data_IF_040533430539
#
_entry.id   IF_040533430539
#
_cell.length_a   1.000
_cell.length_b   1.000
_cell.length_c   1.000
_cell.angle_alpha   90.00
_cell.angle_beta   90.00
_cell.angle_gamma   90.00
#
_symmetry.space_group_name_H-M   'P 1'
#
loop_
_entity.id
_entity.type
_entity.pdbx_description
1 polymer ?
#
# COMPACT_ATOMS: atom_id res chain seq x y z
N UNK A 1 29.48 -36.89 24.25
CA UNK A 1 28.68 -35.85 24.22
C UNK A 1 27.56 -36.08 24.91
N UNK A 2 27.28 -35.22 25.84
CA UNK A 2 25.87 -35.07 26.63
C UNK A 2 25.10 -33.68 26.03
N UNK A 3 23.55 -34.27 25.69
CA UNK A 3 22.57 -33.69 24.83
C UNK A 3 22.10 -32.50 25.77
N UNK A 4 21.76 -31.35 25.69
CA UNK A 4 21.29 -29.87 26.05
C UNK A 4 19.83 -30.04 26.15
N UNK A 5 19.32 -30.34 27.27
CA UNK A 5 17.70 -30.31 27.86
C UNK A 5 17.09 -29.25 27.94
N UNK A 6 16.21 -29.11 26.88
CA UNK A 6 15.53 -28.39 26.45
C UNK A 6 14.56 -27.64 27.65
N UNK A 7 14.91 -26.83 28.50
CA UNK A 7 13.74 -26.05 29.51
C UNK A 7 12.37 -25.56 28.76
N UNK A 8 11.60 -26.27 29.52
CA UNK A 8 10.10 -26.28 29.11
C UNK A 8 9.58 -24.97 29.84
N UNK A 9 9.37 -23.80 29.31
CA UNK A 9 8.60 -23.11 29.46
C UNK A 9 7.09 -23.35 30.50
N UNK A 10 6.70 -22.75 31.70
CA UNK A 10 5.59 -23.02 32.59
C UNK A 10 4.54 -21.87 31.79
N UNK A 11 3.76 -22.59 31.00
CA UNK A 11 2.54 -21.42 30.48
C UNK A 11 1.78 -20.97 31.72
N UNK A 12 1.26 -19.25 31.78
CA UNK A 12 0.76 -18.72 33.10
C UNK A 12 -1.02 -19.16 32.85
N UNK A 13 -1.46 -19.74 33.99
CA UNK A 13 -2.93 -20.22 33.96
C UNK A 13 -3.55 -18.41 33.44
N UNK A 14 -4.64 -18.47 32.61
CA UNK A 14 -5.56 -17.60 32.43
C UNK A 14 -6.69 -17.41 33.55
N UNK A 15 -6.88 -16.39 33.74
CA UNK A 15 -8.25 -16.44 35.13
C UNK A 15 -9.06 -15.28 34.69
N UNK A 16 -9.88 -15.89 33.93
CA UNK A 16 -11.07 -15.25 32.74
C UNK A 16 -11.45 -13.55 33.64
N UNK A 17 -12.35 -12.89 32.58
CA UNK A 17 -12.78 -11.88 33.19
C UNK A 17 -13.89 -11.95 34.24
N UNK A 18 -13.21 -11.15 34.96
CA UNK A 18 -14.63 -10.75 36.37
C UNK A 18 -15.92 -9.79 36.18
N UNK A 19 -16.53 -10.35 35.15
CA UNK A 19 -17.55 -9.65 34.56
C UNK A 19 -18.58 -10.96 33.77
N UNK A 20 -19.33 -11.39 34.83
CA UNK A 20 -20.82 -11.52 34.51
C UNK A 20 -21.65 -10.14 34.51
N UNK A 21 -22.27 -9.79 33.28
CA UNK A 21 -23.52 -9.48 33.49
C UNK A 21 -24.73 -9.75 32.93
N UNK A 22 -25.75 -10.67 33.39
CA UNK A 22 -26.85 -11.37 32.57
C UNK A 22 -27.31 -11.03 32.17
N UNK A 23 -27.68 -11.32 30.80
CA UNK A 23 -29.01 -11.37 30.21
C UNK A 23 -30.57 -10.69 30.97
N UNK A 24 -30.50 -9.96 30.24
CA UNK A 24 -32.63 -10.03 31.05
C UNK A 24 -33.05 -10.15 29.51
N UNK A 25 -34.01 -10.83 29.38
CA UNK A 25 -34.87 -11.55 28.42
C UNK A 25 -36.14 -9.82 28.53
N UNK A 26 -36.19 -9.12 28.02
CA UNK A 26 -37.59 -8.59 27.85
C UNK A 26 -37.76 -7.55 26.65
N UNK A 27 -39.11 -8.20 26.33
CA UNK A 27 -39.48 -7.71 24.69
C UNK A 27 -39.82 -5.92 25.13
N UNK A 28 -38.98 -4.97 24.46
CA UNK A 28 -39.98 -3.91 23.82
C UNK A 28 -39.56 -3.55 22.86
N UNK A 29 -40.78 -3.13 22.06
CA UNK A 29 -40.85 -2.57 20.44
C UNK A 29 -40.83 -1.03 20.91
N UNK A 30 -39.81 -0.62 20.15
CA UNK A 30 -39.88 0.74 19.51
C UNK A 30 -39.60 1.25 18.50
N UNK A 31 -40.12 1.97 17.37
CA UNK A 31 -40.84 2.30 16.46
C UNK A 31 -40.10 3.03 15.34
N UNK A 32 -39.35 2.75 14.00
CA UNK A 32 -39.96 3.62 12.81
C UNK A 32 -39.17 2.74 12.07
N UNK A 33 -40.48 2.00 11.24
CA UNK A 33 -40.01 1.37 10.08
C UNK A 33 -40.69 2.66 8.87
N UNK A 34 -39.60 2.47 7.90
CA UNK A 34 -39.62 2.94 6.76
C UNK A 34 -38.87 2.66 6.19
N UNK A 35 -39.62 1.52 4.93
CA UNK A 35 -39.21 0.92 3.90
C UNK A 35 -39.26 2.31 2.65
N UNK A 36 -37.84 2.57 1.91
CA UNK A 36 -37.72 2.79 0.25
C UNK A 36 -37.40 1.64 -0.24
N UNK A 37 -38.36 1.01 -1.01
CA UNK A 37 -38.43 0.05 -2.15
C UNK A 37 -37.97 1.33 -3.20
N UNK A 38 -36.60 1.18 -3.51
CA UNK A 38 -36.23 1.99 -4.89
C UNK A 38 -36.18 0.72 -5.77
N UNK A 39 -36.98 0.44 -6.63
CA UNK A 39 -36.72 -0.60 -7.99
C UNK A 39 -35.45 -0.18 -8.32
N UNK A 40 -34.33 -1.04 -8.50
CA UNK A 40 -33.31 -0.84 -9.23
C UNK A 40 -33.69 -2.03 -10.31
N UNK A 41 -33.93 -0.97 -11.07
CA UNK A 41 -33.74 -1.76 -12.23
C UNK A 41 -32.44 -2.39 -12.83
N UNK A 42 -32.34 -3.69 -13.62
CA UNK A 42 -31.50 -4.45 -13.77
C UNK A 42 -30.51 -3.71 -15.07
N UNK A 43 -29.06 -2.91 -15.13
CA UNK A 43 -28.10 -3.39 -16.36
C UNK A 43 -27.08 -2.64 -15.43
N UNK A 44 -25.92 -3.63 -16.36
CA UNK A 44 -24.52 -3.07 -16.17
C UNK A 44 -23.79 -3.05 -14.73
N UNK A 45 -23.10 -4.12 -14.90
CA UNK A 45 -21.63 -4.16 -14.13
C UNK A 45 -21.40 -3.48 -12.73
N UNK A 46 -21.85 -3.96 -11.11
CA UNK A 46 -21.07 -3.43 -10.64
C UNK A 46 -19.81 -4.50 -10.27
N UNK A 47 -19.26 -3.19 -10.66
CA UNK A 47 -17.48 -3.28 -10.06
C UNK A 47 -17.74 -3.23 -8.62
N UNK A 48 -16.94 -3.67 -7.65
CA UNK A 48 -17.02 -3.68 -6.29
C UNK A 48 -15.92 -2.60 -5.91
N UNK A 49 -16.76 -1.44 -5.93
CA UNK A 49 -15.83 -0.02 -5.58
C UNK A 49 -15.01 -0.23 -3.94
N UNK A 50 -14.07 -1.40 -4.14
CA UNK A 50 -13.61 -0.97 -2.87
C UNK A 50 -13.28 0.72 -2.49
N UNK A 51 -14.14 0.91 -1.27
CA UNK A 51 -13.91 2.13 -0.54
C UNK A 51 -12.10 2.66 -0.37
N UNK A 52 -11.67 3.60 -0.94
CA UNK A 52 -10.05 4.24 -0.93
C UNK A 52 -9.99 4.40 0.51
N UNK A 53 -9.18 3.12 1.31
CA UNK A 53 -8.63 3.11 2.98
C UNK A 53 -7.41 3.39 2.96
N UNK A 54 -7.00 4.77 3.98
CA UNK A 54 -5.71 5.17 3.95
C UNK A 54 -5.21 6.48 3.57
N UNK A 55 -4.05 6.89 3.26
CA UNK A 55 -3.60 7.70 2.92
C UNK A 55 -3.02 7.64 1.60
N UNK A 56 -2.99 8.28 0.84
CA UNK A 56 -1.70 8.40 -0.34
C UNK A 56 -0.67 9.48 -0.19
N UNK A 57 0.36 9.60 -1.13
CA UNK A 57 1.40 10.87 -0.95
C UNK A 57 0.62 11.76 -2.34
N UNK A 58 -0.84 11.88 -2.72
CA UNK A 58 -1.53 12.69 -2.94
C UNK A 58 -3.05 12.81 -2.27
N UNK A 59 -3.34 13.49 -2.34
CA UNK A 59 -5.23 13.81 -2.23
C UNK A 59 -5.89 12.97 -3.06
N UNK A 60 -6.16 11.92 -2.46
CA UNK A 60 -7.17 11.56 -3.69
C UNK A 60 -8.56 12.14 -3.21
N UNK A 61 -8.92 13.00 -2.52
CA UNK A 61 -10.11 13.68 -2.55
C UNK A 61 -10.11 15.11 -3.52
N UNK A 62 -8.90 15.41 -3.13
CA UNK A 62 -8.97 16.15 -4.67
C UNK A 62 -9.28 15.93 -5.99
N UNK A 63 -8.32 14.91 -6.34
CA UNK A 63 -8.31 14.21 -7.34
C UNK A 63 -9.35 13.15 -7.83
N UNK A 64 -10.38 12.79 -7.30
CA UNK A 64 -11.79 12.56 -7.10
C UNK A 64 -13.11 13.63 -8.17
N UNK A 65 -12.75 15.05 -6.99
CA UNK A 65 -13.29 16.34 -7.38
C UNK A 65 -12.92 16.56 -8.87
N UNK A 66 -11.46 16.52 -9.05
CA UNK A 66 -11.10 17.08 -10.31
C UNK A 66 -11.50 16.08 -11.19
N UNK A 67 -11.21 14.39 -11.90
CA UNK A 67 -11.86 13.97 -12.24
C UNK A 67 -13.66 13.99 -12.59
N UNK A 68 -14.47 14.44 -11.81
CA UNK A 68 -15.86 14.19 -11.79
C UNK A 68 -15.99 15.45 -12.83
N UNK A 69 -15.07 16.44 -12.59
CA UNK A 69 -15.40 17.63 -13.52
C UNK A 69 -15.36 17.57 -15.10
N UNK A 70 -14.04 16.40 -14.75
CA UNK A 70 -13.48 16.63 -16.49
C UNK A 70 -14.41 15.69 -17.53
N UNK A 71 -14.25 16.06 -18.30
CA UNK A 71 -14.83 15.50 -19.74
C UNK A 71 -14.60 14.15 -20.31
N UNK A 72 -15.03 13.53 -20.67
CA UNK A 72 -14.66 11.64 -20.93
C UNK A 72 -14.26 12.06 -22.40
N UNK A 73 -13.10 12.34 -23.00
CA UNK A 73 -12.58 11.92 -24.45
C UNK A 73 -13.27 11.05 -25.54
N UNK A 74 -14.60 10.44 -24.69
CA UNK A 74 -15.02 9.16 -26.09
C UNK A 74 -16.33 9.81 -25.84
N UNK A 75 -17.17 10.21 -25.24
CA UNK A 75 -18.26 10.11 -25.10
C UNK A 75 -18.62 11.85 -24.72
N UNK A 76 -17.49 12.70 -24.10
CA UNK A 76 -17.93 14.16 -23.61
C UNK A 76 -18.86 14.50 -22.58
N UNK A 77 -19.32 13.61 -22.01
CA UNK A 77 -20.08 14.38 -20.76
C UNK A 77 -18.73 13.58 -19.74
N UNK A 78 -19.40 14.50 -18.60
CA UNK A 78 -18.88 14.96 -17.54
C UNK A 78 -18.98 13.57 -16.30
N UNK A 79 -18.31 13.48 -15.10
CA UNK A 79 -18.59 12.33 -14.12
C UNK A 79 -17.59 11.37 -14.51
N UNK A 80 -16.41 11.90 -14.92
CA UNK A 80 -15.41 10.47 -14.80
C UNK A 80 -15.25 9.93 -13.29
N UNK A 81 -14.78 8.61 -13.07
CA UNK A 81 -14.72 8.38 -11.44
C UNK A 81 -13.33 7.62 -11.78
N UNK A 82 -12.79 8.02 -10.52
CA UNK A 82 -11.01 7.48 -10.02
C UNK A 82 -11.74 5.94 -9.14
N UNK A 83 -10.71 4.72 -9.45
CA UNK A 83 -10.72 4.00 -9.24
C UNK A 83 -8.75 3.69 -8.72
N UNK A 84 -8.87 2.57 -7.76
CA UNK A 84 -7.88 2.44 -7.67
C UNK A 84 -7.36 0.46 -7.72
N UNK A 85 -6.81 0.35 -8.68
CA UNK A 85 -7.17 -1.42 -9.47
C UNK A 85 -6.01 -2.23 -8.41
N UNK A 86 -5.32 -1.74 -8.05
CA UNK A 86 -4.32 -2.26 -7.32
C UNK A 86 -2.91 -1.28 -6.62
N UNK A 87 -2.79 -2.24 -5.28
CA UNK A 87 -1.21 -1.41 -4.72
C UNK A 87 -0.36 -2.20 -4.77
N UNK A 88 1.26 -1.86 -4.58
CA UNK A 88 2.28 -2.12 -4.01
C UNK A 88 3.53 -1.18 -3.63
N UNK A 89 3.02 -1.29 -2.18
CA UNK A 89 3.95 -0.48 -1.10
C UNK A 89 3.20 0.71 -1.48
N UNK A 90 4.06 1.90 -1.55
CA UNK A 90 3.19 3.31 -1.88
C UNK A 90 3.23 3.68 -3.34
N UNK A 91 3.18 2.76 -3.89
CA UNK A 91 2.63 2.88 -5.25
C UNK A 91 1.08 2.23 -5.46
N UNK A 92 0.57 2.86 -6.39
CA UNK A 92 -0.76 2.84 -6.58
C UNK A 92 -1.31 3.18 -8.43
N UNK A 93 -1.63 1.99 -8.47
CA UNK A 93 -2.73 1.59 -10.40
C UNK A 93 -4.01 2.31 -9.70
N UNK A 94 -3.82 3.37 -10.83
CA UNK A 94 -5.73 4.16 -10.45
C UNK A 94 -5.93 3.70 -12.48
N UNK A 95 -7.38 3.71 -12.12
CA UNK A 95 -7.69 3.86 -13.70
C UNK A 95 -9.14 4.52 -13.35
N UNK A 96 -9.32 5.26 -14.63
CA UNK A 96 -10.40 6.54 -14.64
C UNK A 96 -11.18 6.13 -15.99
N UNK A 97 -12.38 5.64 -15.25
CA UNK A 97 -13.62 4.88 -15.73
C UNK A 97 -14.61 5.71 -16.04
N UNK A 98 -15.66 5.87 -17.41
CA UNK A 98 -16.57 7.24 -17.41
C UNK A 98 -17.50 5.30 -17.97
N UNK A 99 -19.05 6.04 -17.90
CA UNK A 99 -19.89 4.98 -17.76
C UNK A 99 -20.39 4.43 -19.46
N UNK A 100 -19.92 5.40 -20.17
CA UNK A 100 -19.70 4.99 -21.68
C UNK A 100 -18.58 3.42 -22.06
N UNK A 101 -17.76 3.24 -21.41
CA UNK A 101 -17.06 2.26 -21.12
C UNK A 101 -15.26 2.48 -21.82
N UNK A 102 -14.98 4.09 -21.55
CA UNK A 102 -14.04 4.56 -21.31
C UNK A 102 -13.21 4.09 -20.00
N UNK A 103 -11.76 3.78 -20.37
CA UNK A 103 -11.37 3.39 -19.30
C UNK A 103 -9.52 3.56 -19.53
N UNK A 104 -9.22 4.13 -18.88
CA UNK A 104 -7.56 5.03 -18.62
C UNK A 104 -6.82 4.70 -17.49
N UNK A 105 -5.49 3.26 -17.21
CA UNK A 105 -5.30 2.97 -16.43
C UNK A 105 -3.89 4.15 -16.51
N UNK A 106 -3.73 4.50 -14.97
CA UNK A 106 -2.37 5.80 -14.90
C UNK A 106 -1.82 4.74 -13.64
N UNK A 107 0.01 4.93 -13.01
CA UNK A 107 0.35 4.80 -12.18
C UNK A 107 0.74 6.18 -11.03
N UNK A 108 0.41 6.09 -9.38
CA UNK A 108 0.57 7.47 -9.11
C UNK A 108 2.69 7.62 -9.32
N UNK A 109 3.46 6.70 -9.28
CA UNK A 109 4.51 7.05 -9.92
C UNK A 109 5.42 6.36 -10.96
N UNK A 110 6.01 6.74 -11.86
CA UNK A 110 6.78 5.89 -12.96
C UNK A 110 7.15 4.85 -12.46
N UNK A 111 6.74 3.03 -13.26
CA UNK A 111 7.81 2.29 -13.21
C UNK A 111 8.45 1.88 -13.89
N UNK A 112 10.09 1.69 -13.04
CA UNK A 112 11.09 0.76 -14.25
C UNK A 112 11.10 -0.45 -14.05
N UNK A 113 11.21 -1.41 -15.49
CA UNK A 113 11.07 -2.48 -15.38
C UNK A 113 9.99 -3.28 -14.22
N UNK A 114 8.67 -2.45 -14.33
CA UNK A 114 7.25 -2.91 -13.72
C UNK A 114 7.33 -2.61 -12.08
N UNK A 115 8.45 -2.08 -11.76
CA UNK A 115 8.95 -1.87 -10.83
C UNK A 115 7.98 -0.13 -10.02
N UNK A 116 8.22 0.00 -8.85
CA UNK A 116 7.89 0.93 -8.22
C UNK A 116 8.99 1.94 -7.30
N UNK A 117 9.55 3.05 -8.56
CA UNK A 117 11.12 3.88 -7.92
C UNK A 117 10.66 4.32 -7.04
N UNK A 118 9.47 4.89 -6.23
CA UNK A 118 9.11 5.07 -5.07
C UNK A 118 9.90 4.39 -3.80
N UNK A 119 9.35 3.07 -3.88
CA UNK A 119 9.39 2.05 -3.03
C UNK A 119 10.95 1.60 -2.92
N UNK A 120 11.27 1.93 -4.12
CA UNK A 120 12.90 1.80 -3.81
C UNK A 120 13.83 2.57 -3.23
N UNK A 121 13.21 3.99 -3.56
CA UNK A 121 13.75 5.36 -2.98
C UNK A 121 13.30 5.47 -1.62
N UNK A 122 12.46 4.69 -0.57
CA UNK A 122 11.66 4.80 0.40
C UNK A 122 13.14 3.31 1.23
N UNK A 123 13.47 2.61 0.72
CA UNK A 123 14.50 1.37 1.33
C UNK A 123 15.42 1.82 1.29
N UNK A 124 16.03 2.92 -0.32
CA UNK A 124 17.21 3.60 0.09
C UNK A 124 17.52 4.43 1.19
N UNK A 125 16.70 5.21 1.64
CA UNK A 125 16.86 6.65 2.37
C UNK A 125 16.93 5.56 3.75
N UNK A 126 16.10 4.42 4.26
CA UNK A 126 15.84 4.00 5.55
C UNK A 126 17.88 3.41 5.62
N UNK A 127 18.25 2.83 4.43
CA UNK A 127 19.74 2.34 4.52
C UNK A 127 20.65 3.56 4.84
N UNK A 128 20.54 5.23 3.95
CA UNK A 128 21.32 5.69 4.56
C UNK A 128 21.35 6.09 5.86
N UNK A 129 19.84 6.02 6.26
CA UNK A 129 20.17 6.06 8.17
C UNK A 129 20.27 5.50 8.96
N UNK A 130 20.16 4.23 8.69
CA UNK A 130 21.20 3.01 9.07
C UNK A 130 19.94 2.21 9.65
N UNK A 131 18.68 2.75 8.94
CA UNK A 131 17.57 1.22 9.65
C UNK A 131 16.83 0.59 8.24
N UNK A 132 16.24 -0.79 9.07
CA UNK A 132 15.96 -1.44 8.27
C UNK A 132 14.05 -1.38 8.32
N UNK A 133 13.84 -2.71 7.80
CA UNK A 133 12.10 -2.45 7.54
C UNK A 133 11.15 -2.05 8.86
N UNK A 134 11.50 -2.94 9.83
CA UNK A 134 10.85 -2.45 11.08
C UNK A 134 10.61 -0.67 11.10
N UNK A 135 12.03 -0.33 11.31
CA UNK A 135 11.45 1.43 10.78
C UNK A 135 10.68 2.04 9.91
N UNK A 136 10.89 1.50 8.99
CA UNK A 136 10.29 1.53 7.83
C UNK A 136 8.32 1.64 7.55
N UNK A 137 8.18 0.19 8.46
CA UNK A 137 6.62 -0.08 8.86
C UNK A 137 6.18 1.08 9.76
N UNK A 138 7.52 1.01 11.19
CA UNK A 138 6.50 2.27 11.94
C UNK A 138 6.48 3.50 11.14
N UNK A 139 7.03 4.24 10.44
CA UNK A 139 7.01 5.54 9.88
C UNK A 139 5.93 5.37 9.21
N UNK A 140 5.75 4.54 8.28
CA UNK A 140 4.28 4.36 7.35
C UNK A 140 3.12 4.53 8.02
N UNK A 141 3.08 2.62 9.07
CA UNK A 141 1.92 3.03 9.78
C UNK A 141 1.64 4.85 10.03
N UNK A 142 2.34 5.46 11.01
CA UNK A 142 2.64 6.10 11.77
C UNK A 142 1.69 7.32 10.38
N UNK A 143 2.42 7.62 9.47
CA UNK A 143 1.86 8.31 8.28
C UNK A 143 0.56 8.15 7.77
N UNK A 144 -0.27 7.09 8.44
CA UNK A 144 -1.66 6.00 7.77
C UNK A 144 -1.15 5.89 6.24
N UNK A 145 0.45 5.30 5.64
CA UNK A 145 0.35 5.03 4.77
C UNK A 145 0.37 3.50 4.08
N UNK A 146 -0.39 3.61 3.12
CA UNK A 146 0.03 1.93 2.55
C UNK A 146 1.59 1.59 2.83
N UNK A 147 1.64 0.59 3.78
CA UNK A 147 3.32 -0.36 4.03
C UNK A 147 3.73 -1.24 2.90
N UNK A 148 4.85 -0.87 2.76
CA UNK A 148 5.58 -2.10 1.76
C UNK A 148 5.67 -3.58 2.83
N UNK A 149 5.39 -4.89 1.91
CA UNK A 149 5.43 -5.59 2.77
C UNK A 149 6.69 -6.34 3.05
N UNK A 150 7.32 -6.82 3.95
CA UNK A 150 8.75 -7.51 4.20
C UNK A 150 9.35 -8.06 2.91
N UNK A 151 8.61 -9.15 2.19
CA UNK A 151 9.07 -9.30 0.84
C UNK A 151 9.45 -8.17 -0.31
N UNK A 152 8.47 -7.53 -0.30
CA UNK A 152 8.73 -6.28 -1.62
C UNK A 152 10.15 -5.32 -1.23
N UNK A 153 10.30 -4.77 0.65
CA UNK A 153 11.12 -4.71 1.05
C UNK A 153 12.50 -5.17 0.90
N UNK A 154 12.18 -6.59 0.65
CA UNK A 154 14.15 -7.46 0.65
C UNK A 154 14.18 -7.52 -1.10
N UNK A 155 12.98 -7.41 -1.80
CA UNK A 155 13.32 -7.38 -3.19
C UNK A 155 14.34 -6.00 -3.46
N UNK A 156 13.81 -4.83 -3.01
CA UNK A 156 14.11 -3.40 -2.96
C UNK A 156 15.77 -3.26 -2.59
N UNK A 157 16.03 -4.03 -1.61
CA UNK A 157 16.97 -4.18 -0.88
C UNK A 157 17.72 -4.72 -1.45
N UNK A 158 17.81 -5.54 -2.35
CA UNK A 158 18.97 -6.56 -2.81
C UNK A 158 19.06 -6.06 -4.22
N UNK A 159 17.81 -5.64 -4.71
CA UNK A 159 18.72 -4.71 -6.31
C UNK A 159 19.79 -3.20 -5.61
N UNK A 160 19.69 -2.85 -4.47
CA UNK A 160 19.90 -1.88 -4.03
C UNK A 160 21.32 -2.03 -3.74
N UNK A 161 21.18 -3.24 -3.04
CA UNK A 161 22.74 -4.11 -2.77
C UNK A 161 23.67 -4.24 -4.02
N UNK A 162 22.96 -4.91 -4.97
CA UNK A 162 23.79 -5.43 -6.27
C UNK A 162 24.11 -4.00 -7.43
N UNK A 163 23.30 -2.72 -7.19
CA UNK A 163 23.74 -1.56 -7.37
C UNK A 163 25.39 -0.65 -7.27
N UNK A 164 24.78 -0.81 -6.25
CA UNK A 164 26.22 -0.32 -4.52
C UNK A 164 27.11 -0.88 -5.35
N UNK A 165 27.21 -2.61 -5.18
CA UNK A 165 28.34 -3.43 -5.83
C UNK A 165 29.15 -2.98 -7.02
N UNK A 166 28.08 -2.95 -8.19
CA UNK A 166 28.42 -2.65 -8.98
C UNK A 166 29.40 -1.12 -9.22
N UNK A 167 28.90 0.35 -8.20
CA UNK A 167 29.00 1.32 -8.30
C UNK A 167 30.60 1.36 -7.32
N UNK A 168 30.84 0.62 -6.30
CA UNK A 168 31.75 0.25 -6.01
C UNK A 168 33.02 -0.80 -6.71
N UNK A 169 33.28 -1.42 -7.54
CA UNK A 169 34.02 -2.00 -8.58
C UNK A 169 34.41 -1.18 -9.41
N UNK A 170 33.23 -0.59 -9.97
CA UNK A 170 33.82 0.74 -10.98
C UNK A 170 34.57 2.16 -10.19
N UNK A 171 34.46 2.07 -9.15
CA UNK A 171 34.67 3.39 -8.59
C UNK A 171 36.51 2.57 -7.84
N UNK A 172 36.22 1.67 -7.95
CA UNK A 172 37.96 0.58 -7.80
C UNK A 172 38.74 0.64 -8.88
N UNK A 173 38.24 0.61 -10.16
CA UNK A 173 38.86 0.47 -11.19
C UNK A 173 39.18 1.77 -11.43
N UNK A 174 38.21 2.61 -11.41
CA UNK A 174 38.97 4.30 -11.74
C UNK A 174 39.96 4.15 -11.13
N UNK A 175 39.64 4.44 -10.19
CA UNK A 175 40.98 5.10 -8.63
C UNK A 175 41.92 4.32 -9.18
N UNK A 176 42.43 3.09 -9.24
CA UNK A 176 43.36 2.22 -10.06
C UNK A 176 44.14 2.63 -10.83
N UNK A 177 43.26 2.99 -12.05
CA UNK A 177 43.65 3.70 -13.34
C UNK A 177 44.16 5.11 -13.48
N UNK A 178 43.73 6.17 -12.27
CA UNK A 178 44.75 6.96 -12.17
C UNK A 178 45.66 7.09 -11.14
N UNK A 179 45.94 6.02 -10.79
CA UNK A 179 47.26 5.80 -9.74
C UNK A 179 48.31 5.13 -10.70
N UNK A 180 47.82 4.74 -11.35
CA UNK A 180 49.20 3.91 -12.75
C UNK A 180 49.10 5.72 -13.41
N UNK A 181 48.25 6.48 -14.17
CA UNK A 181 48.15 7.63 -14.54
C UNK A 181 49.30 8.66 -14.08
N UNK A 182 49.41 9.09 -12.93
CA UNK A 182 50.48 9.40 -12.00
C UNK A 182 52.05 8.76 -11.67
N UNK A 183 52.39 7.97 -12.55
CA UNK A 183 53.76 7.78 -12.94
C UNK A 183 54.00 7.42 -14.45
#
# INVERSE_FOLDING_TARGET
MPKARSKKFKKRSFHGNRHRNSVPKNNVSTASATKLNTLESSDGLEYDFQELKGNRIIDIQTLLGVFSILSCPKCFATGLKLTEDSKEGLCSNFAIVCKCGFMAGFTSTPKENKKCSLNTLLVFGLRLMGRGFSAGMKLLCTLNLPYVCKKTFRIHELKLLEAVKYSCEENMKAASKEDEAKF
#
